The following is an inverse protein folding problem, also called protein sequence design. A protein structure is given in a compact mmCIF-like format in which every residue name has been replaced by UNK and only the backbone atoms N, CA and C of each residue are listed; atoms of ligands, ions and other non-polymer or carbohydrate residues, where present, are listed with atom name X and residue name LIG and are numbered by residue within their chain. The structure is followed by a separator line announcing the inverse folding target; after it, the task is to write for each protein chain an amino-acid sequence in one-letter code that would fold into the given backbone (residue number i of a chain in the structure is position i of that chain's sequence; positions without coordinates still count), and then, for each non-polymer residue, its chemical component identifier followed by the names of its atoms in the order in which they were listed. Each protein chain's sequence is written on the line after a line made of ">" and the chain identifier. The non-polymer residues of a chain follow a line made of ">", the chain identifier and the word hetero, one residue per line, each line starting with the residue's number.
data_IF_839406794977
#
_entry.id   IF_839406794977
#
_cell.length_a   1.000
_cell.length_b   1.000
_cell.length_c   1.000
_cell.angle_alpha   90.00
_cell.angle_beta   90.00
_cell.angle_gamma   90.00
#
_symmetry.space_group_name_H-M   'P 1'
#
loop_
_entity.id
_entity.type
_entity.pdbx_description
1 polymer ?
#
# COMPACT_ATOMS: atom_id res chain seq x y z
N UNK A 1 26.91 -3.00 -41.90
CA UNK A 1 27.75 -3.63 -41.48
C UNK A 1 28.87 -2.97 -41.06
N UNK A 2 28.69 -1.56 -40.15
CA UNK A 2 30.08 -0.61 -39.73
C UNK A 2 30.29 -0.90 -38.46
N UNK A 3 31.25 -1.15 -38.29
CA UNK A 3 31.83 -1.22 -37.27
C UNK A 3 32.26 0.13 -36.41
N UNK A 4 32.03 0.70 -35.09
CA UNK A 4 32.49 2.17 -35.08
C UNK A 4 33.28 1.29 -33.25
N UNK A 5 34.63 1.24 -33.40
CA UNK A 5 35.82 1.42 -32.99
C UNK A 5 35.62 2.96 -31.46
N UNK A 6 34.96 2.40 -30.40
CA UNK A 6 35.58 3.35 -29.06
C UNK A 6 36.87 3.61 -28.30
N UNK A 7 37.16 4.72 -28.03
CA UNK A 7 38.55 4.91 -27.34
C UNK A 7 38.48 4.43 -26.21
N UNK A 8 39.75 3.88 -25.72
CA UNK A 8 39.81 2.92 -24.60
C UNK A 8 40.11 4.05 -23.14
N UNK A 9 39.75 3.18 -22.39
CA UNK A 9 39.30 3.70 -20.80
C UNK A 9 40.69 3.83 -20.03
N UNK A 10 41.09 4.96 -18.76
CA UNK A 10 41.81 5.54 -18.08
C UNK A 10 42.10 4.47 -17.46
N UNK A 11 43.48 4.36 -17.09
CA UNK A 11 44.29 3.42 -15.98
C UNK A 11 44.38 4.18 -14.77
N UNK A 12 43.82 3.69 -13.94
CA UNK A 12 44.23 4.48 -12.27
C UNK A 12 45.47 3.77 -12.28
N UNK A 13 46.24 4.40 -11.24
CA UNK A 13 47.33 4.42 -10.26
C UNK A 13 46.73 5.00 -8.80
N UNK A 14 47.30 3.97 -8.44
CA UNK A 14 47.41 3.59 -6.63
C UNK A 14 48.61 4.72 -6.08
N UNK A 15 49.03 5.05 -5.58
CA UNK A 15 50.35 5.80 -4.59
C UNK A 15 49.88 7.22 -4.35
N UNK A 16 49.57 6.92 -2.90
CA UNK A 16 50.45 8.02 -1.62
C UNK A 16 49.63 7.19 -0.43
N UNK A 17 50.89 6.70 0.26
CA UNK A 17 50.41 6.28 1.53
C UNK A 17 51.69 7.34 2.11
N UNK A 18 50.69 7.79 3.24
CA UNK A 18 51.28 9.78 3.68
C UNK A 18 51.35 9.66 4.95
N UNK A 19 52.31 8.99 5.75
CA UNK A 19 52.43 8.90 7.35
C UNK A 19 52.74 10.14 7.53
N UNK A 20 51.38 10.54 8.65
CA UNK A 20 52.08 11.67 10.03
C UNK A 20 52.15 10.90 11.04
N UNK A 21 53.00 10.98 11.90
CA UNK A 21 53.89 10.85 13.36
C UNK A 21 53.00 11.97 14.14
N UNK A 22 51.63 11.81 14.90
CA UNK A 22 51.37 12.43 15.56
C UNK A 22 51.75 12.52 17.27
N UNK A 23 52.62 13.46 17.67
CA UNK A 23 53.33 13.67 18.70
C UNK A 23 52.25 13.56 19.68
N UNK A 24 52.56 12.46 21.47
CA UNK A 24 51.57 12.24 22.39
C UNK A 24 52.10 13.99 23.37
N UNK A 25 51.02 14.27 23.67
CA UNK A 25 51.00 15.84 24.50
C UNK A 25 51.23 15.43 25.76
N UNK A 26 51.84 16.10 26.60
CA UNK A 26 51.92 15.74 28.07
C UNK A 26 50.91 16.40 28.48
N UNK A 27 50.21 15.48 29.32
CA UNK A 27 48.98 15.51 30.43
C UNK A 27 49.07 16.36 31.64
N UNK A 28 48.70 17.94 31.63
CA UNK A 28 48.30 18.25 32.45
C UNK A 28 47.26 18.55 32.92
N UNK A 29 47.52 18.01 34.55
CA UNK A 29 46.07 17.74 34.99
C UNK A 29 45.30 18.89 35.49
N UNK A 30 44.63 19.42 34.31
CA UNK A 30 43.81 20.42 34.88
C UNK A 30 42.19 20.10 36.09
N UNK A 31 42.08 20.57 37.19
CA UNK A 31 41.49 20.49 38.03
C UNK A 31 39.74 20.24 37.52
N UNK A 32 39.70 19.34 37.57
CA UNK A 32 37.76 18.50 37.21
C UNK A 32 36.64 19.39 37.38
N UNK A 33 37.05 20.18 38.74
CA UNK A 33 35.63 20.21 39.14
C UNK A 33 35.29 21.55 38.39
N UNK A 34 36.41 22.12 37.45
CA UNK A 34 35.78 23.54 36.90
C UNK A 34 34.77 22.98 35.53
N UNK A 35 34.87 22.08 35.25
CA UNK A 35 34.29 21.25 33.67
C UNK A 35 32.39 21.02 33.91
N UNK A 36 32.44 20.39 35.17
CA UNK A 36 31.40 19.86 35.69
C UNK A 36 30.37 21.11 35.69
N UNK A 37 30.49 22.34 36.16
CA UNK A 37 29.59 23.41 36.09
C UNK A 37 29.25 24.36 34.66
N UNK A 38 30.28 24.15 33.55
CA UNK A 38 29.81 24.65 32.45
C UNK A 38 29.07 23.57 31.77
N UNK A 39 29.16 22.50 31.83
CA UNK A 39 27.88 20.91 31.18
C UNK A 39 26.53 21.39 31.49
N UNK A 40 26.27 21.94 32.98
CA UNK A 40 25.30 22.13 33.29
C UNK A 40 24.52 22.87 33.30
N UNK A 41 25.25 24.22 32.37
CA UNK A 41 25.08 25.18 32.04
C UNK A 41 24.66 25.35 30.44
N UNK A 42 24.88 24.20 30.11
CA UNK A 42 24.90 24.04 28.15
C UNK A 42 23.59 23.28 28.69
N UNK A 43 22.56 22.89 29.38
CA UNK A 43 21.54 21.95 28.92
C UNK A 43 20.30 22.73 29.09
N UNK A 44 20.41 23.66 29.26
CA UNK A 44 19.22 24.83 28.70
C UNK A 44 19.32 25.10 27.15
N UNK A 45 19.18 23.73 26.80
CA UNK A 45 18.78 23.78 25.06
C UNK A 45 17.35 24.07 25.01
N UNK A 46 17.04 25.62 24.73
CA UNK A 46 15.31 25.77 24.68
C UNK A 46 15.39 24.52 23.53
N UNK A 47 14.15 24.02 23.75
CA UNK A 47 13.76 23.94 22.50
C UNK A 47 13.56 24.51 21.51
N UNK A 48 14.07 24.98 20.17
CA UNK A 48 14.12 25.78 19.14
C UNK A 48 12.72 25.19 18.61
N UNK A 49 11.40 25.53 19.17
CA UNK A 49 10.33 25.36 18.60
C UNK A 49 10.45 25.45 17.34
N UNK A 50 10.65 24.07 16.53
CA UNK A 50 10.67 23.89 14.97
C UNK A 50 9.46 24.37 14.51
N UNK A 51 9.33 25.73 13.76
CA UNK A 51 8.16 26.21 13.61
C UNK A 51 7.67 25.34 12.31
N UNK A 52 6.29 24.69 12.85
CA UNK A 52 5.93 23.51 11.33
C UNK A 52 6.35 24.78 10.31
N UNK A 53 6.60 24.64 9.24
CA UNK A 53 6.99 25.27 8.30
C UNK A 53 5.62 24.63 7.74
N UNK A 54 4.43 25.18 7.70
CA UNK A 54 3.29 25.21 6.93
C UNK A 54 3.37 25.25 5.72
N UNK A 55 3.54 24.88 4.97
CA UNK A 55 3.84 25.04 3.25
C UNK A 55 2.22 23.87 3.44
N UNK A 56 1.28 24.12 2.15
CA UNK A 56 -0.04 23.86 1.73
C UNK A 56 1.33 22.69 0.56
N UNK A 57 0.17 21.16 0.97
CA UNK A 57 0.91 20.20 0.20
C UNK A 57 0.89 20.34 -1.40
N UNK A 58 2.42 19.97 -1.97
CA UNK A 58 2.30 19.73 -3.52
C UNK A 58 1.80 19.07 -3.82
N UNK A 59 0.56 19.79 -4.78
CA UNK A 59 -0.51 19.11 -5.87
C UNK A 59 -0.34 19.14 -7.37
N UNK A 60 -0.03 17.94 -7.92
CA UNK A 60 -0.28 18.37 -9.45
C UNK A 60 -1.38 17.47 -9.64
N UNK A 61 -1.87 17.86 -10.99
CA UNK A 61 -3.24 17.73 -11.47
C UNK A 61 -3.01 16.74 -12.78
N UNK A 62 -3.28 15.64 -12.90
CA UNK A 62 -3.13 14.93 -14.35
C UNK A 62 -4.35 14.57 -15.10
N UNK A 63 -5.17 15.33 -15.71
CA UNK A 63 -6.29 15.26 -16.55
C UNK A 63 -6.30 13.51 -17.22
N UNK A 64 -7.75 12.81 -17.38
CA UNK A 64 -7.57 12.28 -17.99
C UNK A 64 -6.60 11.54 -19.58
N UNK A 65 -7.23 12.48 -20.35
CA UNK A 65 -6.59 12.92 -21.99
C UNK A 65 -4.80 12.88 -21.60
N UNK A 66 -4.49 13.10 -20.54
CA UNK A 66 -2.82 12.63 -20.40
C UNK A 66 -2.70 11.65 -19.63
N UNK A 67 -3.37 10.89 -18.52
CA UNK A 67 -3.42 9.34 -18.31
C UNK A 67 -3.32 8.07 -19.32
N UNK A 68 -3.99 8.40 -20.58
CA UNK A 68 -4.51 7.72 -21.31
C UNK A 68 -6.57 7.33 -21.49
N UNK A 69 -6.26 5.85 -21.80
CA UNK A 69 -7.97 5.76 -21.43
C UNK A 69 -8.40 5.15 -20.62
N UNK A 70 -8.09 6.06 -19.49
CA UNK A 70 -8.18 5.80 -18.55
C UNK A 70 -9.93 6.47 -17.51
N UNK A 71 -10.96 6.10 -17.31
CA UNK A 71 -12.54 6.65 -16.85
C UNK A 71 -11.90 6.72 -14.93
N UNK A 72 -13.27 7.20 -14.95
CA UNK A 72 -13.56 7.57 -13.04
C UNK A 72 -13.86 5.89 -12.93
N UNK A 73 -12.99 5.69 -11.17
CA UNK A 73 -13.14 4.44 -10.74
C UNK A 73 -11.55 3.74 -11.44
N UNK A 74 -10.75 4.63 -11.93
CA UNK A 74 -9.41 3.42 -12.15
C UNK A 74 -9.16 3.64 -10.95
N UNK A 75 -8.25 2.67 -10.44
CA UNK A 75 -7.56 2.68 -9.26
C UNK A 75 -6.03 2.67 -9.23
N UNK A 76 -5.48 2.91 -8.59
CA UNK A 76 -4.20 3.66 -8.34
C UNK A 76 -3.44 2.98 -7.55
N UNK A 77 -2.63 2.33 -7.46
CA UNK A 77 -0.90 1.48 -6.88
C UNK A 77 0.02 1.99 -7.12
N UNK A 78 1.20 1.32 -6.79
CA UNK A 78 2.39 1.44 -6.91
C UNK A 78 2.93 0.24 -7.76
N UNK A 79 4.07 0.99 -8.51
CA UNK A 79 4.74 -0.38 -9.14
C UNK A 79 5.95 -0.88 -8.23
N UNK A 80 6.59 -1.50 -8.20
CA UNK A 80 7.91 -2.21 -7.78
C UNK A 80 8.88 -0.86 -7.51
N UNK A 81 9.45 0.11 -7.98
CA UNK A 81 9.95 1.63 -7.99
C UNK A 81 9.07 2.63 -7.46
N UNK A 82 8.18 2.28 -6.50
CA UNK A 82 7.41 3.08 -5.97
C UNK A 82 6.73 4.52 -6.71
N UNK A 83 6.68 4.18 -7.92
CA UNK A 83 5.98 5.11 -8.57
C UNK A 83 4.89 5.18 -8.75
N UNK A 84 3.43 5.95 -9.32
CA UNK A 84 2.47 6.02 -9.51
C UNK A 84 1.88 4.91 -10.61
N UNK A 85 0.86 4.29 -10.70
CA UNK A 85 0.14 3.09 -11.83
C UNK A 85 -1.00 3.55 -11.55
N UNK A 86 -1.10 3.54 -12.51
CA UNK A 86 -3.04 3.17 -12.95
C UNK A 86 -3.33 1.34 -13.44
N UNK A 87 -4.22 0.76 -12.72
CA UNK A 87 -4.84 -0.10 -14.05
C UNK A 87 -5.91 -0.27 -14.34
N UNK A 88 -6.41 -0.41 -15.14
CA UNK A 88 -7.61 -0.18 -15.51
C UNK A 88 -7.88 -0.98 -17.11
N UNK A 89 -9.46 -1.76 -17.66
CA UNK A 89 -9.76 -2.16 -18.88
C UNK A 89 -8.22 -2.43 -19.59
N UNK A 90 -7.37 -3.51 -19.31
CA UNK A 90 -6.26 -3.60 -19.78
C UNK A 90 -4.72 -3.26 -20.04
N UNK A 91 -5.63 -1.60 -19.60
CA UNK A 91 -4.20 -0.63 -19.16
C UNK A 91 -3.65 -1.14 -17.78
N UNK A 92 -1.98 -0.72 -18.19
CA UNK A 92 -1.11 -0.80 -16.65
C UNK A 92 -0.17 0.19 -17.18
N UNK A 93 -0.91 1.46 -16.46
CA UNK A 93 -0.08 2.85 -16.94
C UNK A 93 0.83 3.14 -15.91
N UNK A 94 2.40 3.35 -15.81
CA UNK A 94 3.30 3.87 -14.78
C UNK A 94 3.89 5.47 -14.78
N UNK A 95 3.42 6.41 -14.29
CA UNK A 95 4.14 7.82 -13.98
C UNK A 95 5.29 7.95 -13.77
N UNK A 96 6.13 8.03 -15.10
CA UNK A 96 7.67 8.03 -15.12
C UNK A 96 8.19 9.46 -15.74
N UNK A 97 8.52 10.38 -14.59
CA UNK A 97 9.30 11.40 -14.87
C UNK A 97 8.40 12.26 -15.45
N UNK A 98 6.87 12.59 -15.41
CA UNK A 98 5.91 13.26 -16.03
C UNK A 98 5.39 12.46 -16.79
N UNK A 99 5.65 11.48 -17.55
CA UNK A 99 5.19 10.74 -18.66
C UNK A 99 4.34 9.35 -18.23
N UNK A 100 2.81 9.51 -18.83
CA UNK A 100 2.66 8.19 -17.91
C UNK A 100 2.94 6.83 -19.68
N UNK A 101 3.40 5.90 -19.41
CA UNK A 101 4.08 4.77 -19.61
C UNK A 101 2.77 3.33 -19.91
N UNK A 102 2.60 3.11 -20.95
CA UNK A 102 1.65 1.65 -20.58
C UNK A 102 3.01 0.46 -20.60
N UNK A 103 2.54 0.05 -19.37
CA UNK A 103 3.63 -0.97 -19.30
C UNK A 103 3.27 -2.81 -19.25
N UNK A 104 1.74 -2.94 -19.67
CA UNK A 104 1.54 -4.24 -19.79
C UNK A 104 1.49 -4.14 -21.63
N UNK A 105 2.11 -4.87 -21.58
CA UNK A 105 2.09 -5.83 -23.32
C UNK A 105 1.20 -6.92 -23.56
N UNK A 106 1.22 -7.11 -24.91
CA UNK A 106 0.15 -8.38 -25.39
C UNK A 106 -1.38 -8.27 -25.51
N UNK A 107 -1.64 -9.67 -25.32
CA UNK A 107 -3.26 -9.77 -25.07
C UNK A 107 -4.13 -9.32 -23.48
N UNK A 108 -2.94 -8.68 -22.33
CA UNK A 108 -3.66 -8.34 -21.74
C UNK A 108 -4.70 -7.26 -21.93
N UNK A 109 -4.69 -6.41 -22.73
CA UNK A 109 -5.78 -5.33 -23.23
C UNK A 109 -6.82 -6.35 -23.44
N UNK A 110 -6.72 -7.72 -23.83
CA UNK A 110 -8.10 -8.88 -23.99
C UNK A 110 -8.45 -9.31 -22.36
N UNK A 111 -7.32 -9.29 -21.71
CA UNK A 111 -7.68 -9.78 -20.12
C UNK A 111 -8.46 -8.88 -19.54
N UNK A 112 -8.68 -7.53 -20.05
CA UNK A 112 -9.26 -6.41 -19.08
C UNK A 112 -8.63 -6.48 -17.39
N UNK A 113 -7.44 -6.29 -17.48
CA UNK A 113 -6.84 -5.78 -16.05
C UNK A 113 -7.50 -4.86 -15.28
N UNK A 114 -8.22 -5.04 -13.95
CA UNK A 114 -8.86 -4.24 -13.25
C UNK A 114 -8.46 -3.56 -11.94
N UNK A 115 -7.13 -4.56 -11.37
CA UNK A 115 -6.25 -4.66 -10.70
C UNK A 115 -4.57 -4.69 -10.52
N UNK A 116 -3.74 -3.98 -10.21
CA UNK A 116 -2.54 -4.81 -10.03
C UNK A 116 -1.85 -4.46 -9.01
N UNK A 117 -1.24 -5.78 -8.31
CA UNK A 117 -0.54 -5.15 -7.11
C UNK A 117 0.89 -6.30 -7.20
N UNK A 118 2.03 -5.34 -6.30
CA UNK A 118 3.25 -5.77 -6.27
C UNK A 118 2.85 -5.96 -5.38
N UNK A 119 4.27 -7.18 -5.09
CA UNK A 119 4.49 -7.98 -3.78
C UNK A 119 5.59 -7.14 -3.07
N UNK A 120 6.26 -7.54 -1.95
CA UNK A 120 7.43 -7.38 -1.19
C UNK A 120 8.76 -7.59 -2.03
N UNK A 121 8.43 -9.18 -3.02
CA UNK A 121 9.70 -9.24 -3.23
C UNK A 121 9.61 -8.76 -5.22
N UNK A 122 8.92 -7.79 -5.49
CA UNK A 122 8.62 -7.37 -6.55
C UNK A 122 7.85 -8.04 -7.53
N UNK A 123 7.50 -9.08 -6.97
CA UNK A 123 6.28 -9.72 -8.04
C UNK A 123 5.08 -9.08 -8.07
N UNK A 124 4.79 -8.74 -9.70
CA UNK A 124 3.24 -7.94 -9.89
C UNK A 124 2.82 -9.41 -10.01
N UNK A 125 1.47 -8.95 -9.61
CA UNK A 125 0.45 -9.53 -9.33
C UNK A 125 -1.24 -9.26 -10.10
N UNK A 126 -2.16 -9.63 -10.97
CA UNK A 126 -3.41 -9.01 -11.44
C UNK A 126 -4.19 -9.76 -10.99
N UNK A 127 -5.58 -8.95 -11.10
CA UNK A 127 -7.06 -9.27 -11.05
C UNK A 127 -7.47 -8.77 -12.29
N UNK A 128 -8.60 -9.30 -12.90
CA UNK A 128 -9.52 -9.17 -14.13
C UNK A 128 -11.08 -9.88 -13.91
N UNK A 129 -11.78 -9.89 -14.72
CA UNK A 129 -12.88 -10.53 -14.86
C UNK A 129 -12.84 -12.47 -15.15
N UNK A 130 -13.15 -13.06 -14.19
CA UNK A 130 -13.10 -14.27 -14.33
C UNK A 130 -11.68 -14.72 -14.42
N UNK A 131 -10.25 -13.82 -14.09
CA UNK A 131 -9.24 -14.27 -14.38
C UNK A 131 -8.40 -13.52 -12.72
N UNK A 132 -6.89 -14.24 -12.57
CA UNK A 132 -6.27 -13.56 -11.67
C UNK A 132 -4.60 -13.80 -12.18
N UNK A 133 -3.59 -13.29 -11.79
CA UNK A 133 -2.71 -14.33 -12.14
C UNK A 133 -1.05 -13.37 -11.98
N UNK A 134 0.00 -13.31 -12.65
CA UNK A 134 1.44 -12.42 -12.76
C UNK A 134 1.45 -11.93 -13.62
N UNK A 135 2.34 -10.99 -13.41
CA UNK A 135 2.77 -9.71 -14.51
C UNK A 135 4.51 -10.35 -14.72
N UNK A 136 4.49 -11.00 -15.51
CA UNK A 136 6.02 -11.58 -16.08
C UNK A 136 7.01 -10.62 -16.67
N UNK A 137 7.88 -10.26 -16.48
CA UNK A 137 8.58 -9.23 -17.30
C UNK A 137 9.34 -9.78 -18.52
N UNK A 138 8.81 -9.02 -19.49
CA UNK A 138 9.72 -9.46 -20.86
C UNK A 138 11.00 -8.44 -21.64
N UNK A 139 11.31 -9.15 -22.45
CA UNK A 139 12.71 -8.92 -22.72
C UNK A 139 12.65 -7.09 -23.57
N UNK A 140 11.45 -7.09 -23.66
CA UNK A 140 11.47 -5.54 -24.02
C UNK A 140 11.04 -4.25 -23.35
N UNK A 141 11.01 -4.98 -21.89
CA UNK A 141 10.84 -3.95 -20.32
C UNK A 141 9.36 -3.34 -20.24
N UNK A 142 8.23 -4.92 -20.69
CA UNK A 142 7.12 -4.36 -20.52
C UNK A 142 6.60 -5.68 -19.73
N UNK A 143 5.51 -5.93 -19.32
CA UNK A 143 4.50 -6.84 -18.35
C UNK A 143 3.54 -7.70 -19.35
N UNK A 144 3.55 -8.78 -19.53
CA UNK A 144 3.05 -9.69 -19.78
C UNK A 144 1.79 -10.87 -18.95
N UNK A 145 1.04 -10.80 -18.69
CA UNK A 145 0.23 -11.75 -18.21
C UNK A 145 0.46 -12.76 -18.51
N UNK A 146 0.49 -13.53 -17.19
CA UNK A 146 0.52 -15.57 -16.91
C UNK A 146 -0.88 -15.60 -16.19
N UNK A 147 -1.69 -16.62 -16.65
CA UNK A 147 -2.78 -16.87 -15.92
C UNK A 147 -2.92 -17.96 -15.20
N UNK A 148 -3.25 -17.44 -13.83
CA UNK A 148 -2.82 -18.51 -12.62
C UNK A 148 -4.48 -19.65 -12.39
N UNK A 149 -5.60 -18.90 -13.01
CA UNK A 149 -6.80 -19.75 -13.03
C UNK A 149 -6.74 -21.20 -13.47
N UNK A 150 -7.27 -21.80 -12.58
CA UNK A 150 -7.35 -23.90 -12.98
C UNK A 150 -8.05 -23.64 -13.73
N UNK A 151 -8.16 -24.63 -14.88
CA UNK A 151 -8.63 -25.20 -15.68
C UNK A 151 -10.20 -25.48 -14.99
N UNK A 152 -10.22 -26.09 -13.86
CA UNK A 152 -11.48 -26.81 -12.86
C UNK A 152 -11.31 -25.35 -11.64
N UNK A 153 -12.17 -24.21 -12.22
CA UNK A 153 -12.91 -23.64 -11.52
C UNK A 153 -14.24 -23.46 -10.65
N UNK A 154 -14.80 -23.13 -9.72
CA UNK A 154 -15.93 -22.59 -9.57
C UNK A 154 -16.70 -21.89 -10.10
N UNK A 155 -18.20 -22.11 -10.44
CA UNK A 155 -19.36 -21.68 -11.36
C UNK A 155 -19.13 -19.93 -11.17
N UNK A 156 -19.13 -19.67 -9.89
CA UNK A 156 -18.72 -18.11 -9.81
C UNK A 156 -17.92 -17.13 -9.78
N UNK A 157 -16.62 -17.68 -10.32
CA UNK A 157 -15.23 -17.40 -10.88
C UNK A 157 -15.26 -16.86 -12.19
N UNK A 158 -16.09 -17.25 -13.47
CA UNK A 158 -16.14 -16.56 -14.61
C UNK A 158 -16.78 -15.63 -14.41
N UNK A 159 -17.87 -15.11 -13.49
CA UNK A 159 -18.51 -13.82 -13.42
C UNK A 159 -18.14 -13.08 -12.73
N UNK A 160 -16.91 -13.21 -12.12
CA UNK A 160 -16.31 -12.44 -10.67
C UNK A 160 -15.39 -11.11 -11.35
N UNK A 161 -15.38 -10.19 -11.23
CA UNK A 161 -13.78 -9.11 -11.58
C UNK A 161 -13.89 -8.85 -9.93
N UNK A 162 -12.02 -9.34 -10.14
CA UNK A 162 -11.05 -9.84 -9.44
C UNK A 162 -10.51 -8.37 -9.33
N UNK A 163 -11.17 -7.40 -7.97
CA UNK A 163 -10.91 -5.81 -8.20
C UNK A 163 -10.08 -6.05 -7.04
N UNK A 164 -9.73 -6.66 -5.82
CA UNK A 164 -8.64 -6.54 -4.78
C UNK A 164 -7.55 -7.81 -4.98
N UNK A 165 -6.41 -7.57 -4.73
CA UNK A 165 -5.39 -7.94 -4.45
C UNK A 165 -4.70 -7.90 -3.27
N UNK A 166 -4.68 -8.98 -2.22
CA UNK A 166 -4.08 -8.76 -1.01
C UNK A 166 -2.97 -9.94 -0.93
N UNK A 167 -1.61 -9.83 -1.24
CA UNK A 167 0.29 -10.43 -0.88
C UNK A 167 -0.03 -10.53 0.54
N UNK A 168 0.43 -11.88 0.96
CA UNK A 168 0.52 -12.28 2.51
C UNK A 168 2.24 -13.07 2.11
N UNK A 169 2.70 -13.65 3.17
CA UNK A 169 3.39 -14.56 3.19
C UNK A 169 3.72 -15.60 2.55
N UNK A 170 2.44 -16.06 2.89
CA UNK A 170 2.23 -17.89 2.45
C UNK A 170 1.53 -17.87 0.93
N UNK A 171 0.89 -16.84 0.50
CA UNK A 171 0.02 -16.63 -0.64
C UNK A 171 -0.18 -15.52 -1.27
N UNK A 172 -1.09 -15.54 -2.19
CA UNK A 172 -2.15 -14.22 -2.56
C UNK A 172 -3.57 -14.53 -2.42
N UNK A 173 -4.23 -13.51 -2.56
CA UNK A 173 -5.95 -13.51 -2.03
C UNK A 173 -5.97 -12.35 -3.34
N UNK A 174 -6.70 -13.05 -3.86
CA UNK A 174 -7.67 -12.81 -5.34
C UNK A 174 -9.36 -12.24 -4.96
N UNK A 175 -9.87 -11.55 -4.59
CA UNK A 175 -11.06 -11.05 -4.21
C UNK A 175 -11.84 -9.94 -5.57
N UNK A 176 -13.50 -10.54 -5.42
CA UNK A 176 -14.28 -9.86 -5.93
C UNK A 176 -15.76 -9.90 -5.36
N UNK A 177 -16.84 -9.44 -5.87
CA UNK A 177 -17.92 -9.36 -5.48
C UNK A 177 -18.58 -10.73 -5.05
N UNK A 178 -18.58 -11.63 -5.63
CA UNK A 178 -18.81 -13.35 -5.48
C UNK A 178 -17.82 -14.10 -4.79
N UNK A 179 -16.56 -13.62 -4.25
CA UNK A 179 -15.89 -14.30 -3.55
C UNK A 179 -14.67 -14.00 -3.65
N UNK A 180 -13.85 -14.67 -2.98
CA UNK A 180 -12.22 -14.88 -2.75
C UNK A 180 -11.81 -16.01 -3.17
N UNK A 181 -10.00 -15.63 -3.84
CA UNK A 181 -9.33 -17.22 -3.80
C UNK A 181 -7.61 -17.27 -3.41
N UNK A 182 -7.54 -17.94 -3.07
CA UNK A 182 -5.98 -17.91 -2.49
C UNK A 182 -5.30 -18.60 -2.77
N UNK A 183 -4.44 -18.47 -3.32
CA UNK A 183 -3.37 -18.83 -4.34
C UNK A 183 -1.90 -19.09 -3.30
N UNK A 184 -1.81 -20.49 -3.07
CA UNK A 184 -0.37 -20.68 -2.83
C UNK A 184 0.94 -20.91 -3.43
N UNK A 185 1.58 -19.57 -2.52
CA UNK A 185 2.69 -19.53 -3.88
C UNK A 185 3.94 -20.85 -3.84
N UNK A 186 4.31 -22.12 -2.71
CA UNK A 186 4.55 -23.01 -2.74
C UNK A 186 4.17 -24.24 -3.80
N UNK A 187 3.19 -24.51 -3.74
CA UNK A 187 2.54 -25.48 -3.75
C UNK A 187 1.44 -25.30 -5.01
N UNK A 188 1.22 -24.11 -5.63
CA UNK A 188 0.44 -23.41 -6.58
C UNK A 188 -0.88 -24.25 -6.53
N UNK A 189 -1.57 -23.80 -5.12
CA UNK A 189 -2.61 -24.45 -4.68
C UNK A 189 -3.62 -23.16 -4.74
N UNK A 190 -5.00 -24.01 -5.39
CA UNK A 190 -5.96 -22.81 -4.67
C UNK A 190 -6.79 -23.28 -3.87
N UNK A 191 -7.65 -21.89 -3.44
CA UNK A 191 -8.18 -22.67 -2.08
C UNK A 191 -9.77 -20.94 -2.45
N UNK A 192 -10.85 -21.72 -2.73
CA UNK A 192 -12.30 -20.85 -3.27
C UNK A 192 -12.79 -20.76 -2.16
N UNK A 193 -12.95 -19.33 -1.78
CA UNK A 193 -13.98 -18.58 -0.51
C UNK A 193 -15.05 -18.44 -1.33
N UNK A 194 -16.62 -19.14 -1.86
CA UNK A 194 -17.59 -18.26 -2.20
C UNK A 194 -17.85 -17.71 -0.82
N UNK A 195 -18.46 -15.95 -1.40
CA UNK A 195 -19.04 -15.17 -0.97
C UNK A 195 -19.42 -13.75 -1.04
N UNK A 196 -20.80 -13.60 -1.37
CA UNK A 196 -21.70 -13.08 -2.43
C UNK A 196 -21.52 -11.49 -1.73
N UNK A 197 -21.35 -10.50 -2.23
CA UNK A 197 -21.48 -9.16 -1.89
C UNK A 197 -20.07 -8.67 -0.82
N UNK A 198 -19.00 -9.35 -1.30
CA UNK A 198 -17.67 -9.06 -0.73
C UNK A 198 -17.73 -7.24 -1.18
N UNK A 199 -17.10 -6.34 0.03
CA UNK A 199 -17.37 -5.02 0.13
C UNK A 199 -15.50 -5.02 -0.07
N UNK A 200 -14.69 -5.62 1.03
CA UNK A 200 -13.05 -5.39 1.06
C UNK A 200 -12.83 -6.67 1.70
N UNK A 201 -11.69 -7.02 1.35
CA UNK A 201 -10.33 -7.54 1.24
C UNK A 201 -9.18 -6.83 2.44
N UNK A 202 -8.93 -7.80 3.36
CA UNK A 202 -7.66 -7.01 3.74
C UNK A 202 -7.11 -7.83 5.15
N UNK A 203 -5.67 -7.48 5.57
CA UNK A 203 -5.20 -8.28 6.48
C UNK A 203 -4.86 -7.28 7.84
N UNK A 204 -4.87 -7.91 8.68
CA UNK A 204 -4.76 -7.53 10.46
C UNK A 204 -3.96 -8.30 11.32
N UNK A 205 -2.67 -8.10 12.04
CA UNK A 205 -2.07 -9.21 12.73
C UNK A 205 -2.31 -10.78 12.61
N UNK A 206 -1.80 -10.64 11.35
CA UNK A 206 -1.29 -12.22 10.47
C UNK A 206 -2.74 -12.51 9.87
N UNK A 207 -3.43 -12.31 10.37
CA UNK A 207 -4.87 -12.50 9.48
C UNK A 207 -5.68 -11.78 8.08
N UNK A 208 -6.31 -12.54 7.70
CA UNK A 208 -6.87 -12.15 6.30
C UNK A 208 -8.60 -12.04 6.98
N UNK A 209 -9.42 -10.70 5.79
CA UNK A 209 -10.60 -11.09 6.28
C UNK A 209 -11.04 -10.32 5.12
N UNK A 210 -12.49 -10.76 4.82
CA UNK A 210 -13.22 -10.15 3.90
C UNK A 210 -14.55 -9.65 4.56
N UNK A 211 -14.96 -8.13 4.64
CA UNK A 211 -16.11 -7.71 4.55
C UNK A 211 -17.02 -7.92 3.50
N UNK A 212 -18.03 -8.36 3.78
CA UNK A 212 -19.01 -8.44 3.03
C UNK A 212 -20.72 -7.91 3.93
N UNK A 213 -21.58 -7.75 2.46
CA UNK A 213 -22.72 -7.18 2.91
C UNK A 213 -23.99 -7.99 3.42
N UNK A 214 -23.38 -9.10 2.96
CA UNK A 214 -24.31 -9.84 4.05
C UNK A 214 -24.01 -10.61 5.30
N UNK A 215 -23.19 -11.14 5.62
CA UNK A 215 -22.13 -11.77 6.55
C UNK A 215 -21.37 -10.91 7.43
N UNK A 216 -21.23 -9.44 7.39
CA UNK A 216 -20.39 -9.06 8.02
C UNK A 216 -18.72 -9.18 7.69
N UNK A 217 -18.02 -9.29 8.64
CA UNK A 217 -16.27 -9.52 8.03
C UNK A 217 -16.49 -10.90 8.93
N UNK A 218 -15.93 -11.58 7.94
CA UNK A 218 -15.33 -13.57 8.09
C UNK A 218 -13.77 -13.80 8.08
N UNK A 219 -13.14 -13.90 8.80
CA UNK A 219 -12.11 -15.08 8.55
C UNK A 219 -11.80 -15.62 8.04
N UNK A 220 -10.74 -15.12 6.50
CA UNK A 220 -10.08 -16.76 5.61
C UNK A 220 -9.04 -16.87 6.07
N UNK A 221 -9.18 -18.58 6.94
CA UNK A 221 -8.23 -19.00 6.53
C UNK A 221 -7.86 -20.28 6.09
N UNK A 222 -6.93 -20.22 5.02
CA UNK A 222 -7.01 -21.49 3.94
C UNK A 222 -6.72 -22.62 4.67
N UNK A 223 -6.28 -23.37 5.72
CA UNK A 223 -6.26 -24.38 6.24
C UNK A 223 -7.66 -25.01 6.56
N UNK A 224 -8.30 -24.10 7.16
CA UNK A 224 -9.40 -24.00 7.93
C UNK A 224 -10.86 -23.74 7.05
N UNK A 225 -10.83 -23.37 5.50
CA UNK A 225 -11.63 -22.58 4.95
C UNK A 225 -12.26 -21.60 5.67
N UNK A 226 -13.65 -20.70 5.11
CA UNK A 226 -14.02 -19.73 5.38
C UNK A 226 -14.57 -19.91 6.84
N UNK A 227 -14.26 -18.77 7.72
CA UNK A 227 -14.00 -19.00 9.33
C UNK A 227 -15.36 -17.62 10.07
N UNK A 228 -16.44 -17.77 9.82
CA UNK A 228 -17.24 -16.69 9.93
C UNK A 228 -16.90 -16.45 11.32
N UNK A 229 -16.46 -15.42 11.63
CA UNK A 229 -15.90 -14.79 12.67
C UNK A 229 -17.34 -14.70 13.69
N UNK A 230 -17.52 -15.81 14.62
CA UNK A 230 -18.83 -16.05 15.30
C UNK A 230 -19.10 -14.50 16.35
N UNK A 231 -18.45 -13.70 15.87
CA UNK A 231 -18.85 -12.07 16.51
C UNK A 231 -18.94 -10.93 15.65
N UNK A 232 -19.84 -10.82 14.94
CA UNK A 232 -20.27 -9.25 13.94
C UNK A 232 -20.14 -8.22 14.89
N UNK A 233 -20.33 -8.26 15.85
CA UNK A 233 -20.06 -7.13 16.72
C UNK A 233 -18.57 -6.52 16.90
N UNK A 234 -17.69 -7.21 16.52
CA UNK A 234 -16.50 -7.08 16.92
C UNK A 234 -15.89 -6.13 15.29
N UNK A 235 -16.92 -6.06 14.61
CA UNK A 235 -16.91 -4.44 13.59
C UNK A 235 -17.98 -4.11 13.37
N UNK A 236 -19.05 -3.71 14.47
CA UNK A 236 -19.73 -2.92 14.95
C UNK A 236 -20.93 -3.40 14.32
N UNK A 237 -21.25 -4.48 13.41
CA UNK A 237 -22.34 -5.34 12.12
C UNK A 237 -22.36 -4.22 11.09
N UNK A 238 -20.93 -3.70 11.16
CA UNK A 238 -20.78 -2.23 9.85
C UNK A 238 -20.37 -3.31 8.80
N UNK A 239 -20.60 -2.87 7.34
CA UNK A 239 -19.82 -3.19 6.19
C UNK A 239 -18.33 -2.56 6.28
N UNK A 240 -17.13 -3.15 6.11
CA UNK A 240 -15.90 -2.39 6.13
C UNK A 240 -15.92 -2.12 4.71
N UNK A 241 -15.78 -1.01 4.49
CA UNK A 241 -15.54 -0.12 2.89
C UNK A 241 -14.25 -0.18 2.58
N UNK A 242 -13.48 0.84 3.26
CA UNK A 242 -12.43 1.20 3.09
C UNK A 242 -11.38 0.45 4.37
N UNK A 243 -10.13 0.01 4.16
CA UNK A 243 -9.76 -0.27 5.45
C UNK A 243 -7.42 0.39 5.40
N UNK A 244 -7.07 0.84 6.56
CA UNK A 244 -5.53 0.99 6.20
C UNK A 244 -5.38 0.17 7.82
N UNK A 245 -3.95 -0.87 7.56
CA UNK A 245 -3.39 -0.96 9.02
C UNK A 245 -2.35 -0.22 9.43
N UNK A 246 -1.75 0.04 10.01
CA UNK A 246 -0.46 0.20 10.93
C UNK A 246 -0.09 -1.30 11.85
N UNK A 247 0.92 -0.91 12.63
CA UNK A 247 1.27 -1.60 13.58
C UNK A 247 0.50 -2.49 14.64
N UNK A 248 -0.15 -1.20 15.49
CA UNK A 248 -0.68 -1.25 16.67
C UNK A 248 -2.07 -1.12 16.71
N UNK A 249 -2.37 -0.04 15.17
CA UNK A 249 -3.88 -0.25 15.47
C UNK A 249 -4.12 0.12 13.68
N UNK A 250 -5.24 -0.26 13.31
CA UNK A 250 -5.74 0.19 11.94
C UNK A 250 -7.34 0.71 12.05
N UNK A 251 -7.27 1.57 11.08
CA UNK A 251 -8.74 2.57 10.75
C UNK A 251 -9.30 1.96 9.43
N UNK A 252 -10.92 1.88 9.77
CA UNK A 252 -12.06 1.49 8.74
C UNK A 252 -12.86 2.16 8.35
N UNK A 253 -13.59 2.60 7.44
CA UNK A 253 -14.37 3.16 6.55
C UNK A 253 -15.68 2.51 6.79
N UNK A 254 -16.76 2.35 7.23
CA UNK A 254 -18.02 1.52 7.08
C UNK A 254 -18.73 2.60 5.90
N UNK A 255 -19.66 1.50 5.34
CA UNK A 255 -20.93 1.75 4.55
C UNK A 255 -21.64 2.67 5.00
N UNK A 256 -21.61 2.61 6.13
CA UNK A 256 -22.90 3.83 7.23
C UNK A 256 -21.93 5.13 7.46
N UNK A 257 -21.12 5.12 6.92
CA UNK A 257 -20.09 6.80 7.18
C UNK A 257 -19.82 6.92 8.52
N UNK A 258 -19.25 6.05 9.10
CA UNK A 258 -18.37 5.86 10.28
C UNK A 258 -17.14 5.49 10.38
N UNK A 259 -16.04 6.38 10.79
CA UNK A 259 -14.56 5.63 10.94
C UNK A 259 -14.44 5.01 12.45
N UNK A 260 -13.84 4.10 12.30
CA UNK A 260 -13.68 3.17 13.75
C UNK A 260 -12.09 2.69 13.65
N UNK A 261 -11.32 2.75 14.78
CA UNK A 261 -10.01 2.27 15.02
C UNK A 261 -10.17 0.89 16.04
N UNK A 262 -9.32 0.08 15.42
CA UNK A 262 -9.07 -0.94 16.25
C UNK A 262 -7.72 -0.91 16.78
N UNK A 263 -7.64 -1.08 18.00
CA UNK A 263 -6.22 -1.17 18.65
C UNK A 263 -6.51 -2.27 19.45
N UNK A 264 -5.48 -3.18 19.99
CA UNK A 264 -5.17 -3.81 20.46
C UNK A 264 -6.47 -5.43 20.41
N UNK A 265 -6.85 -5.45 19.31
CA UNK A 265 -8.09 -6.39 19.35
C UNK A 265 -9.31 -5.40 19.63
N UNK A 266 -9.60 -4.44 20.32
CA UNK A 266 -10.57 -3.59 20.59
C UNK A 266 -11.12 -2.52 19.67
N UNK A 267 -12.23 -3.04 18.82
CA UNK A 267 -13.02 -2.07 18.13
C UNK A 267 -13.66 -0.78 19.10
N UNK A 268 -13.27 0.45 18.54
CA UNK A 268 -14.23 1.78 18.84
C UNK A 268 -14.32 2.72 17.75
N UNK A 269 -15.27 3.62 17.71
CA UNK A 269 -15.47 4.83 16.71
C UNK A 269 -14.15 5.60 17.26
N UNK A 270 -13.79 5.88 16.26
CA UNK A 270 -12.60 7.07 15.86
C UNK A 270 -13.17 8.42 16.75
N UNK A 271 -12.58 9.17 17.67
CA UNK A 271 -12.97 10.09 18.19
C UNK A 271 -12.90 11.60 17.59
N UNK A 272 -13.93 12.40 17.51
CA UNK A 272 -14.00 13.64 17.31
C UNK A 272 -15.28 13.54 15.97
N UNK A 273 -15.02 14.55 15.32
CA UNK A 273 -16.18 14.92 14.26
C UNK A 273 -16.23 14.07 13.38
N UNK A 274 -15.30 13.73 12.75
CA UNK A 274 -15.04 12.53 11.44
C UNK A 274 -14.97 11.26 12.44
N UNK A 275 -15.09 10.55 13.75
CA UNK A 275 -15.70 9.65 13.57
C UNK A 275 -17.18 8.98 14.43
N UNK A 276 -18.07 10.26 14.28
CA UNK A 276 -19.26 10.10 14.56
C UNK A 276 -20.47 10.27 13.51
N UNK A 277 -20.58 11.25 12.73
CA UNK A 277 -20.76 11.30 11.34
C UNK A 277 -20.29 11.63 10.28
N UNK A 278 -19.88 10.82 9.22
CA UNK A 278 -18.68 11.63 7.77
C UNK A 278 -19.43 12.11 7.09
N UNK A 279 -19.29 13.29 6.42
CA UNK A 279 -20.18 14.27 5.62
C UNK A 279 -20.17 13.52 4.44
N UNK A 280 -20.17 12.44 4.59
CA UNK A 280 -19.77 11.86 2.96
C UNK A 280 -19.44 10.47 3.19
N UNK A 281 -19.65 9.39 2.11
CA UNK A 281 -19.08 8.32 1.53
C UNK A 281 -17.39 8.23 1.77
N UNK A 282 -16.63 7.56 1.91
CA UNK A 282 -15.15 7.24 2.24
C UNK A 282 -14.68 6.53 0.61
N UNK A 283 -13.98 7.35 0.06
CA UNK A 283 -13.74 7.10 -1.34
C UNK A 283 -12.04 6.28 -1.68
N UNK A 284 -11.78 6.53 -0.37
CA UNK A 284 -10.55 6.18 -0.22
C UNK A 284 -9.56 6.23 0.84
N UNK A 285 -8.94 4.97 1.68
CA UNK A 285 -8.40 5.61 2.85
C UNK A 285 -7.19 4.59 2.56
N UNK A 286 -5.54 5.37 3.27
CA UNK A 286 -4.41 4.78 3.36
C UNK A 286 -3.53 5.57 4.35
N UNK A 287 -2.49 4.41 4.82
CA UNK A 287 -1.63 4.57 5.85
C UNK A 287 -0.18 5.95 5.38
N UNK A 288 -0.10 6.70 5.74
CA UNK A 288 1.23 7.33 5.27
C UNK A 288 2.43 7.19 6.46
N UNK A 289 3.70 7.36 5.56
CA UNK A 289 4.61 6.75 6.34
C UNK A 289 4.78 7.17 7.57
N UNK A 290 4.49 8.45 8.27
CA UNK A 290 4.73 8.87 9.29
C UNK A 290 3.52 8.65 10.46
N UNK A 291 2.77 7.21 9.57
CA UNK A 291 1.62 6.57 10.60
C UNK A 291 0.69 7.24 10.50
N UNK A 292 0.52 8.83 10.18
CA UNK A 292 -1.27 8.79 9.52
C UNK A 292 -1.48 8.64 8.84
N UNK A 293 -2.77 9.14 8.56
CA UNK A 293 -3.58 8.43 7.30
C UNK A 293 -4.26 9.94 6.64
N UNK A 294 -4.30 9.49 5.12
CA UNK A 294 -5.12 10.13 4.51
C UNK A 294 -6.48 9.57 3.97
N UNK A 295 -7.36 10.40 4.17
CA UNK A 295 -8.85 9.60 3.97
C UNK A 295 -9.86 10.84 2.78
N UNK A 296 -9.91 9.94 1.82
CA UNK A 296 -10.76 10.63 0.82
C UNK A 296 -12.41 10.63 0.94
N UNK A 297 -12.97 11.74 1.16
CA UNK A 297 -14.40 11.51 1.01
C UNK A 297 -14.73 12.04 -0.04
N UNK A 298 -16.01 11.79 -0.67
CA UNK A 298 -16.87 12.22 -1.94
C UNK A 298 -17.38 13.43 -1.47
N UNK A 299 -17.13 14.55 -2.55
CA UNK A 299 -17.78 15.47 -2.87
C UNK A 299 -17.50 16.59 -1.22
N UNK A 300 -15.85 16.09 -1.13
CA UNK A 300 -14.96 16.86 0.20
C UNK A 300 -13.75 17.35 0.46
N UNK A 301 -13.17 16.37 -0.55
CA UNK A 301 -11.38 16.72 -0.48
C UNK A 301 -10.80 15.32 0.38
N UNK A 302 -9.76 15.97 0.63
CA UNK A 302 -9.14 14.99 1.27
C UNK A 302 -8.64 15.41 2.71
N UNK A 303 -8.60 14.43 3.88
CA UNK A 303 -8.38 15.11 5.09
C UNK A 303 -7.00 14.08 5.56
N UNK A 304 -5.99 14.48 6.43
CA UNK A 304 -5.49 13.91 7.23
C UNK A 304 -5.77 13.62 8.59
N UNK A 305 -5.73 12.44 9.35
CA UNK A 305 -6.15 12.38 10.42
C UNK A 305 -5.29 11.33 11.37
N UNK A 306 -4.77 11.69 12.42
CA UNK A 306 -3.85 10.91 13.41
C UNK A 306 -4.70 9.67 13.66
N UNK A 307 -3.51 8.55 14.60
CA UNK A 307 -4.54 7.81 15.46
C UNK A 307 -5.49 7.83 16.14
N UNK A 308 -4.90 9.31 16.93
CA UNK A 308 -5.65 9.80 18.28
C UNK A 308 -6.51 10.66 18.14
N UNK A 309 -7.36 10.58 16.94
CA UNK A 309 -8.28 11.71 16.02
C UNK A 309 -8.07 12.62 14.85
N UNK A 310 -8.62 13.02 14.49
CA UNK A 310 -8.26 14.36 13.45
C UNK A 310 -7.21 15.44 14.43
N UNK A 311 -6.20 15.58 13.83
CA UNK A 311 -5.32 16.70 13.79
C UNK A 311 -6.13 18.14 13.89
N UNK A 312 -6.25 18.81 14.51
CA UNK A 312 -7.02 20.30 14.19
C UNK A 312 -6.62 20.59 12.80
N UNK A 313 -7.57 20.49 11.92
CA UNK A 313 -7.72 21.25 10.38
C UNK A 313 -6.53 22.11 10.60
N UNK A 314 -5.67 21.93 9.05
CA UNK A 314 -4.65 22.91 8.51
C UNK A 314 -5.86 24.70 8.43
#
# INVERSE_FOLDING_TARGET
>A
MHEFDGPPAPVFNPHRCGGRSLRRPVARRAPWWRWRMLLWLGALAFPLAQAAIEGLPLIRFYPFEEIGSVSRGARLSFDAFGRIAVAQNGEYLVLNDGLWLQQANGPASATGLQEVKVATDGTAFYGALGSWGRLQPTPAGTLRPESLVPVDCPKWVPTTGFTQILCTEGGVYFAGWNGAVFWERTTGAHRFFETRGLSRLFAFKDKVFVSTHNNGVIELDPARGPVTTADSSSFGGSVVREFAAGSDYALFASTARRLYILRDGRLSRLPGPLGADLPGSVSALQRLPDGNFALAITNRGVFLITPEGPSTPP
#
